data_IF_981879847457
#
_entry.id   IF_981879847457
#
_cell.length_a   1.000
_cell.length_b   1.000
_cell.length_c   1.000
_cell.angle_alpha   90.00
_cell.angle_beta   90.00
_cell.angle_gamma   90.00
#
_symmetry.space_group_name_H-M   'P 1'
#
loop_
_entity.id
_entity.type
_entity.pdbx_description
1 polymer ?
#
# COMPACT_ATOMS: atom_id res chain seq x y z
N UNK A 1 1.47 -20.92 6.42
CA UNK A 1 0.68 -20.92 6.73
C UNK A 1 -0.12 -21.29 7.83
N UNK A 2 0.01 -21.90 8.40
CA UNK A 2 -0.65 -22.81 8.96
C UNK A 2 -1.19 -21.30 10.72
N UNK A 3 0.46 -20.26 10.67
CA UNK A 3 0.91 -19.72 11.28
C UNK A 3 -0.36 -18.79 11.24
N UNK A 4 -0.28 -18.00 10.21
CA UNK A 4 -1.26 -16.95 10.34
C UNK A 4 -2.08 -17.47 10.19
N UNK A 5 -3.03 -18.37 9.72
CA UNK A 5 -4.11 -18.36 10.28
C UNK A 5 -4.57 -18.86 12.05
N UNK A 6 -3.79 -19.65 12.02
CA UNK A 6 -3.85 -19.30 14.02
C UNK A 6 -3.88 -17.99 14.48
N UNK A 7 -3.70 -16.87 14.29
CA UNK A 7 -3.58 -15.50 14.08
C UNK A 7 -5.18 -14.93 14.36
N UNK A 8 -5.96 -15.68 13.08
CA UNK A 8 -7.28 -15.62 13.24
C UNK A 8 -7.93 -16.23 13.60
N UNK A 9 -7.69 -17.25 14.39
CA UNK A 9 -8.49 -18.53 15.22
C UNK A 9 -8.48 -17.68 16.30
N UNK A 10 -8.36 -16.91 16.67
CA UNK A 10 -8.57 -16.43 18.05
C UNK A 10 -10.45 -15.94 18.01
N UNK A 11 -10.54 -15.56 16.80
CA UNK A 11 -12.03 -14.98 17.18
C UNK A 11 -12.75 -16.18 16.67
N UNK A 12 -12.33 -17.88 16.49
CA UNK A 12 -12.97 -19.03 16.14
C UNK A 12 -13.41 -19.06 15.06
N UNK A 13 -13.03 -18.71 13.42
CA UNK A 13 -13.98 -18.63 12.41
C UNK A 13 -12.64 -18.70 11.81
N UNK A 14 -12.79 -18.82 10.50
CA UNK A 14 -12.02 -18.84 9.82
C UNK A 14 -12.46 -17.04 8.77
N UNK A 15 -10.87 -16.52 8.44
CA UNK A 15 -11.40 -15.19 8.42
C UNK A 15 -11.14 -14.87 6.91
N UNK A 16 -12.44 -14.88 6.38
CA UNK A 16 -12.09 -14.46 4.18
C UNK A 16 -11.51 -13.16 3.65
N UNK A 17 -10.32 -13.45 3.36
CA UNK A 17 -9.28 -12.33 3.17
C UNK A 17 -9.82 -11.37 1.43
N UNK A 18 -10.25 -10.49 2.28
CA UNK A 18 -10.93 -9.77 0.58
C UNK A 18 -9.58 -8.62 0.69
N UNK A 19 -9.45 -8.27 -1.33
CA UNK A 19 -8.77 -7.10 -1.74
C UNK A 19 -9.54 -6.21 -2.04
N UNK A 20 -8.93 -5.04 -2.35
CA UNK A 20 -9.47 -4.24 -2.67
C UNK A 20 -8.39 -3.21 -3.58
N UNK A 21 -8.93 -3.22 -4.86
CA UNK A 21 -7.83 -3.22 -6.28
C UNK A 21 -7.78 -1.53 -6.18
N UNK A 22 -6.71 -1.01 -6.36
CA UNK A 22 -6.33 0.43 -6.38
C UNK A 22 -5.33 0.67 -7.67
N UNK A 23 -5.87 0.64 -8.81
CA UNK A 23 -5.00 0.94 -10.04
C UNK A 23 -4.16 2.38 -9.77
N UNK A 24 -2.93 2.15 -10.16
CA UNK A 24 -1.97 2.76 -10.51
C UNK A 24 -1.08 2.94 -12.27
N UNK A 25 -1.30 4.04 -12.49
CA UNK A 25 -1.12 4.57 -13.83
C UNK A 25 0.63 5.02 -13.98
N UNK A 26 0.91 3.99 -14.11
CA UNK A 26 2.66 4.27 -13.73
C UNK A 26 3.33 5.56 -14.83
N UNK A 27 2.64 5.26 -16.22
CA UNK A 27 2.82 6.40 -17.33
C UNK A 27 2.75 7.97 -16.57
N UNK A 28 2.15 8.25 -15.27
CA UNK A 28 1.73 9.44 -15.35
C UNK A 28 2.78 10.04 -14.26
N UNK A 29 4.24 8.82 -14.12
CA UNK A 29 5.13 9.16 -12.75
C UNK A 29 6.41 9.41 -13.62
N UNK A 30 6.68 10.04 -13.57
CA UNK A 30 8.04 10.68 -14.72
C UNK A 30 9.43 11.50 -13.29
N UNK A 31 8.76 11.59 -12.34
CA UNK A 31 9.31 12.13 -10.85
C UNK A 31 9.39 11.84 -9.64
N UNK A 32 9.82 12.41 -8.51
CA UNK A 32 8.75 12.13 -7.27
C UNK A 32 8.01 13.48 -6.96
N UNK A 33 8.09 13.83 -8.07
CA UNK A 33 6.59 15.23 -7.50
C UNK A 33 5.51 14.25 -8.06
N UNK A 34 5.31 13.81 -9.52
CA UNK A 34 4.57 13.27 -10.38
C UNK A 34 4.03 11.69 -9.12
N UNK A 35 5.02 11.55 -8.98
CA UNK A 35 4.66 10.03 -7.77
C UNK A 35 3.83 10.43 -6.80
N UNK A 36 4.37 11.53 -5.91
CA UNK A 36 3.45 12.00 -4.98
C UNK A 36 2.40 12.17 -5.36
N UNK A 37 2.02 12.98 -6.66
CA UNK A 37 0.69 13.81 -7.02
C UNK A 37 -0.06 12.54 -7.29
N UNK A 38 0.49 11.50 -8.39
CA UNK A 38 -0.57 10.26 -8.16
C UNK A 38 -0.72 9.62 -7.07
N UNK A 39 0.20 9.31 -6.26
CA UNK A 39 -0.47 8.20 -4.90
C UNK A 39 -1.53 9.34 -4.30
N UNK A 40 -1.12 10.64 -3.64
CA UNK A 40 -2.03 11.86 -2.70
C UNK A 40 -3.21 11.30 -3.87
N UNK A 41 -3.34 11.45 -4.95
CA UNK A 41 -5.02 12.01 -5.71
C UNK A 41 -5.75 10.45 -5.94
N UNK A 42 -4.74 10.34 -6.00
CA UNK A 42 -5.54 8.06 -5.83
C UNK A 42 -5.92 7.84 -4.62
N UNK A 43 -5.44 8.01 -3.48
CA UNK A 43 -5.41 7.83 -2.14
C UNK A 43 -5.92 8.55 -1.15
N UNK A 44 -6.54 9.68 -1.71
CA UNK A 44 -7.05 11.14 -0.84
C UNK A 44 -5.75 10.95 0.32
N UNK A 45 -4.40 11.27 0.36
CA UNK A 45 -3.68 11.03 1.28
C UNK A 45 -4.12 12.99 1.98
N UNK A 46 -3.73 13.68 3.09
CA UNK A 46 -4.38 14.89 3.77
C UNK A 46 -3.37 15.36 3.39
N UNK A 47 -4.13 16.96 3.15
CA UNK A 47 -3.39 18.32 3.52
C UNK A 47 -1.91 18.28 3.74
N UNK A 48 -1.90 17.44 4.82
CA UNK A 48 -0.32 17.91 5.48
C UNK A 48 0.70 16.56 5.05
N UNK A 49 0.36 15.43 3.96
CA UNK A 49 0.75 14.50 3.08
C UNK A 49 2.48 15.41 3.26
N UNK A 50 3.34 14.81 3.53
CA UNK A 50 4.85 15.82 3.72
C UNK A 50 5.94 15.10 2.07
N UNK A 51 5.18 14.29 1.35
CA UNK A 51 5.61 14.08 -0.25
C UNK A 51 6.87 13.18 0.23
N UNK A 52 7.21 13.13 0.54
CA UNK A 52 8.41 12.02 0.75
C UNK A 52 7.81 10.27 1.00
N UNK A 53 9.08 9.44 1.28
CA UNK A 53 8.65 7.72 1.52
C UNK A 53 8.30 8.09 3.04
N UNK A 54 8.88 8.42 3.79
CA UNK A 54 8.22 8.37 5.45
C UNK A 54 7.15 8.68 5.38
N UNK A 55 6.09 10.04 4.57
CA UNK A 55 5.19 9.89 4.95
C UNK A 55 4.34 9.22 4.03
N UNK A 56 4.68 8.74 3.07
CA UNK A 56 3.77 7.64 2.13
C UNK A 56 3.87 6.11 3.10
N UNK A 57 4.66 5.77 3.44
CA UNK A 57 4.69 4.45 4.91
C UNK A 57 3.71 5.15 5.76
N UNK A 58 3.70 6.42 6.32
CA UNK A 58 2.58 6.00 7.16
C UNK A 58 1.27 5.97 7.00
N UNK A 59 0.96 7.01 6.06
CA UNK A 59 -0.14 7.06 5.29
C UNK A 59 -1.02 5.24 4.68
N UNK A 60 -0.19 4.36 4.07
CA UNK A 60 -0.68 3.25 3.86
C UNK A 60 -0.43 2.39 4.71
N UNK A 61 0.07 2.80 6.35
CA UNK A 61 -0.12 1.64 7.49
C UNK A 61 -1.21 2.11 7.90
N UNK A 62 -2.40 3.12 7.53
CA UNK A 62 -3.30 2.95 8.23
C UNK A 62 -4.67 3.00 7.67
N UNK A 63 -4.18 2.17 6.24
CA UNK A 63 -5.51 1.68 5.59
C UNK A 63 -6.45 0.84 6.03
N UNK A 64 -6.46 0.39 7.30
CA UNK A 64 -7.61 -0.61 7.81
C UNK A 64 -7.93 0.49 9.17
N UNK A 65 -7.83 1.98 8.71
CA UNK A 65 -7.90 2.89 10.00
C UNK A 65 -8.50 3.51 10.17
N UNK A 66 -9.67 3.99 9.39
CA UNK A 66 -10.15 5.64 8.54
C UNK A 66 -10.18 6.57 9.85
N UNK A 67 -10.14 6.27 10.88
CA UNK A 67 -9.75 7.07 12.24
C UNK A 67 -8.78 8.06 11.44
N UNK A 68 -7.99 7.16 11.58
CA UNK A 68 -6.52 7.91 11.40
C UNK A 68 -6.88 8.95 10.50
N UNK A 69 -7.75 8.69 9.81
CA UNK A 69 -7.48 10.30 8.66
C UNK A 69 -6.42 10.50 7.82
N UNK A 70 -5.27 9.49 7.18
CA UNK A 70 -4.28 9.44 6.46
C UNK A 70 -4.17 9.02 5.36
N UNK A 71 -6.10 8.21 4.42
CA UNK A 71 -6.48 7.96 3.65
C UNK A 71 -7.80 8.70 3.14
N UNK A 72 -8.37 7.97 2.23
CA UNK A 72 -9.57 8.16 1.50
C UNK A 72 -10.12 6.66 0.97
N UNK A 73 -8.91 6.02 1.05
CA UNK A 73 -9.46 4.57 0.55
C UNK A 73 -8.63 3.10 2.11
N UNK A 74 -9.90 2.99 2.12
CA UNK A 74 -9.89 2.10 3.34
C UNK A 74 -10.22 0.41 2.93
N UNK A 75 -9.68 -0.68 3.80
CA UNK A 75 -10.18 -1.86 4.02
C UNK A 75 -10.25 -2.66 5.29
N UNK A 76 -11.33 -3.07 5.40
CA UNK A 76 -11.62 -3.77 6.91
C UNK A 76 -10.23 -4.66 7.27
N UNK A 77 -10.31 -4.44 8.77
CA UNK A 77 -8.89 -5.50 9.89
C UNK A 77 -8.56 -7.01 8.98
N UNK A 78 -7.43 -6.93 8.80
CA UNK A 78 -7.10 -8.24 7.87
C UNK A 78 -7.21 -8.30 5.96
N UNK A 79 -8.51 -6.82 5.61
CA UNK A 79 -8.01 -7.35 4.24
C UNK A 79 -6.89 -6.54 3.78
N UNK A 80 -7.05 -6.49 2.43
CA UNK A 80 -5.30 -5.97 1.41
C UNK A 80 -5.84 -5.18 0.43
N UNK A 81 -5.56 -4.18 0.60
CA UNK A 81 -5.35 -3.27 -0.92
C UNK A 81 -4.16 -3.53 -1.69
N UNK A 82 -4.69 -4.20 -2.76
CA UNK A 82 -3.46 -4.19 -4.18
C UNK A 82 -3.11 -3.28 -5.07
N UNK A 83 -1.94 -2.50 -5.07
CA UNK A 83 -1.81 -1.85 -6.10
C UNK A 83 -1.58 -2.23 -7.49
N UNK A 84 -2.45 -2.00 -8.15
CA UNK A 84 -2.39 -2.52 -9.35
C UNK A 84 -1.88 -1.61 -10.68
N UNK A 85 -0.40 -1.68 -10.78
CA UNK A 85 0.58 -1.03 -11.30
C UNK A 85 0.59 -1.43 -12.59
N UNK A 86 0.07 -0.33 -13.80
CA UNK A 86 0.21 -0.21 -15.01
C UNK A 86 1.53 0.17 -15.70
N UNK A 87 2.00 -0.46 -16.67
CA UNK A 87 2.89 0.43 -17.42
C UNK A 87 4.53 -0.27 -16.67
N UNK A 88 4.51 -0.85 -15.97
CA UNK A 88 5.71 -0.96 -15.08
C UNK A 88 6.50 -1.68 -15.60
N UNK A 89 7.03 -2.05 -16.76
CA UNK A 89 8.79 -2.30 -17.35
C UNK A 89 9.36 -1.21 -18.01
N UNK A 90 8.37 0.03 -18.24
CA UNK A 90 8.52 1.25 -18.74
C UNK A 90 9.06 1.96 -17.75
N UNK A 91 8.05 2.20 -16.70
CA UNK A 91 8.49 2.98 -15.49
C UNK A 91 9.56 2.40 -14.96
N UNK A 92 9.81 1.06 -14.80
CA UNK A 92 11.32 0.18 -13.94
C UNK A 92 12.27 1.10 -14.42
N UNK A 93 12.47 1.43 -16.14
CA UNK A 93 13.43 1.88 -16.97
C UNK A 93 13.78 3.02 -17.04
N UNK A 94 12.26 3.85 -16.60
CA UNK A 94 12.57 5.89 -16.71
C UNK A 94 12.76 6.00 -15.20
N UNK A 95 12.44 5.48 -14.09
CA UNK A 95 12.38 5.61 -13.11
C UNK A 95 12.66 4.54 -11.93
N UNK A 96 14.03 3.73 -12.20
CA UNK A 96 14.40 3.01 -11.39
C UNK A 96 14.23 2.92 -9.95
N UNK A 97 14.92 4.61 -9.90
CA UNK A 97 14.75 4.75 -8.37
C UNK A 97 13.38 4.84 -7.62
N UNK A 98 12.61 5.74 -8.26
CA UNK A 98 11.41 5.38 -7.64
C UNK A 98 10.48 4.45 -7.55
N UNK A 99 11.06 3.32 -8.80
CA UNK A 99 10.48 1.90 -8.83
C UNK A 99 10.81 1.20 -7.39
N UNK A 100 12.23 1.29 -7.38
CA UNK A 100 13.02 0.23 -6.31
C UNK A 100 12.12 0.82 -4.90
N UNK A 101 12.35 2.29 -4.63
CA UNK A 101 11.32 2.75 -3.08
C UNK A 101 10.42 2.25 -3.56
N UNK A 102 9.48 2.21 -3.95
CA UNK A 102 7.75 1.97 -4.06
C UNK A 102 7.94 -0.05 -3.51
N UNK A 103 8.69 -0.62 -4.03
CA UNK A 103 8.80 -2.18 -3.62
C UNK A 103 9.21 -2.04 -2.48
N UNK A 104 10.21 -1.34 -2.03
CA UNK A 104 10.88 -1.49 -0.92
C UNK A 104 9.41 -1.06 0.29
N UNK A 105 9.29 0.30 0.21
CA UNK A 105 8.75 0.75 1.07
C UNK A 105 7.04 0.33 1.04
N UNK A 106 6.78 -0.74 0.03
CA UNK A 106 5.38 -1.88 0.19
C UNK A 106 5.64 -2.65 0.71
N UNK A 107 7.08 -3.48 1.26
CA UNK A 107 7.56 -4.41 1.78
C UNK A 107 7.55 -3.44 3.33
N UNK A 108 8.39 -2.66 3.48
CA UNK A 108 8.40 -2.08 4.88
C UNK A 108 7.29 -1.61 5.90
N UNK A 109 5.95 -1.31 5.01
CA UNK A 109 4.74 -1.20 5.59
C UNK A 109 4.38 -2.23 5.99
N UNK A 110 4.40 -3.56 5.48
CA UNK A 110 3.78 -4.55 5.64
C UNK A 110 4.90 -5.21 6.91
N UNK A 111 5.55 -4.96 6.92
CA UNK A 111 6.93 -5.72 8.10
C UNK A 111 6.55 -5.08 9.29
N UNK A 112 6.78 -3.57 9.49
CA UNK A 112 5.94 -2.56 10.17
C UNK A 112 5.17 -3.30 10.80
N UNK A 113 3.86 -3.28 10.34
CA UNK A 113 2.65 -3.88 11.16
C UNK A 113 2.65 -5.07 11.61
N UNK A 114 3.87 -5.90 10.91
CA UNK A 114 3.41 -7.43 11.43
C UNK A 114 4.32 -7.43 12.56
N UNK A 115 5.42 -6.56 12.63
CA UNK A 115 6.35 -6.57 13.68
C UNK A 115 4.98 -6.04 15.29
N UNK A 116 4.04 -5.20 15.19
CA UNK A 116 3.39 -4.52 15.97
C UNK A 116 2.42 -5.82 16.03
N UNK A 117 2.11 -6.96 15.43
CA UNK A 117 0.77 -7.83 15.81
C UNK A 117 -0.29 -7.75 14.80
N UNK A 118 -0.30 -6.53 13.93
CA UNK A 118 -1.03 -6.64 13.14
C UNK A 118 -0.79 -7.17 11.58
N UNK A 119 -1.88 -7.78 10.71
CA UNK A 119 -1.38 -7.92 9.34
C UNK A 119 -0.89 -7.36 8.15
N UNK A 120 -0.80 -7.52 7.43
CA UNK A 120 -0.22 -7.01 6.20
C UNK A 120 -1.14 -6.49 5.42
N UNK A 121 -0.84 -5.37 4.97
CA UNK A 121 -2.22 -4.58 4.61
C UNK A 121 -2.14 -4.07 3.10
N UNK A 122 -0.52 -4.09 2.44
CA UNK A 122 -0.45 -4.14 1.04
C UNK A 122 -0.19 -5.11 0.01
N UNK A 123 -0.39 -5.23 -1.20
CA UNK A 123 -0.08 -6.02 -2.21
C UNK A 123 0.19 -5.60 -3.29
N UNK A 124 1.16 -5.43 -4.00
CA UNK A 124 1.49 -5.02 -5.77
C UNK A 124 1.14 -6.31 -6.35
N UNK A 125 0.57 -5.59 -7.47
CA UNK A 125 0.36 -6.59 -8.82
C UNK A 125 0.71 -5.64 -10.03
N UNK A 126 1.91 -6.13 -10.23
CA UNK A 126 2.34 -5.31 -11.99
C UNK A 126 1.56 -5.60 -13.57
N UNK A 127 1.51 -4.92 -14.24
CA UNK A 127 0.76 -5.11 -15.16
C UNK A 127 1.58 -4.05 -16.58
N UNK A 128 1.71 -4.65 -17.72
CA UNK A 128 1.95 -3.84 -18.47
C UNK A 128 1.77 -2.71 -19.12
#
# INVERSE_FOLDING_TARGET
>A
MLIARRSYAGVGRLHTLMTKNVSIDASRISDWDSFHDTFAETFGFPGFYGRNMDAWNDCMTYLDDPDAGMSSVHVAPGDVVVLCISGVADFKNRCSEIFDALVECSSFVNYRRIERGAPAVLASSFYE
#
